data_IF_286880610303
#
_entry.id   IF_286880610303
#
_cell.length_a   1.000
_cell.length_b   1.000
_cell.length_c   1.000
_cell.angle_alpha   90.00
_cell.angle_beta   90.00
_cell.angle_gamma   90.00
#
_symmetry.space_group_name_H-M   'P 1'
#
loop_
_entity.id
_entity.type
_entity.pdbx_description
1 polymer ?
#
# COMPACT_ATOMS: atom_id res chain seq x y z
N UNK A 1 -7.48 -15.30 -12.66
CA UNK A 1 -7.25 -13.89 -13.23
C UNK A 1 -7.89 -13.32 -12.24
N UNK A 2 -6.91 -11.89 -12.32
CA UNK A 2 -7.33 -11.00 -11.07
C UNK A 2 -8.07 -10.09 -12.28
N UNK A 3 -9.51 -9.82 -12.18
CA UNK A 3 -9.99 -8.65 -13.09
C UNK A 3 -9.83 -7.24 -12.71
N UNK A 4 -8.86 -6.74 -12.90
CA UNK A 4 -8.15 -5.67 -12.67
C UNK A 4 -9.32 -4.29 -12.69
N UNK A 5 -9.49 -3.23 -12.07
CA UNK A 5 -10.68 -2.37 -12.47
C UNK A 5 -9.92 -1.29 -13.20
N UNK A 6 -10.29 -0.43 -14.13
CA UNK A 6 -10.03 1.10 -14.59
C UNK A 6 -10.53 2.20 -13.76
N UNK A 7 -10.47 3.42 -14.24
CA UNK A 7 -11.15 4.59 -13.43
C UNK A 7 -10.77 5.33 -15.04
N UNK A 8 -12.24 5.63 -15.24
CA UNK A 8 -12.19 6.84 -16.07
C UNK A 8 -11.59 7.97 -16.23
N UNK A 9 -10.88 8.34 -14.81
CA UNK A 9 -10.35 9.80 -14.57
C UNK A 9 -8.78 9.21 -14.37
N UNK A 10 -8.34 8.03 -14.70
CA UNK A 10 -6.82 7.36 -14.93
C UNK A 10 -6.24 7.80 -16.05
N UNK A 11 -5.71 8.92 -16.31
CA UNK A 11 -5.03 9.53 -17.71
C UNK A 11 -3.95 8.32 -18.53
N UNK A 12 -3.52 7.90 -17.23
CA UNK A 12 -2.50 6.69 -17.98
C UNK A 12 -3.37 5.26 -18.05
N UNK A 13 -4.91 4.83 -17.87
CA UNK A 13 -5.39 4.28 -18.24
C UNK A 13 -5.02 2.89 -17.59
N UNK A 14 -4.73 2.98 -16.13
CA UNK A 14 -3.83 1.97 -15.47
C UNK A 14 -4.56 1.36 -15.02
N UNK A 15 -4.48 -0.16 -15.05
CA UNK A 15 -5.47 -1.37 -14.00
C UNK A 15 -5.37 -1.58 -12.65
N UNK A 16 -6.04 -1.24 -12.18
CA UNK A 16 -5.92 -1.46 -10.69
C UNK A 16 -6.58 -2.59 -9.96
N UNK A 17 -5.51 -3.33 -9.57
CA UNK A 17 -6.23 -5.00 -8.98
C UNK A 17 -6.19 -4.84 -7.29
N UNK A 18 -7.02 -4.83 -6.80
CA UNK A 18 -7.97 -4.97 -5.55
C UNK A 18 -6.95 -6.22 -5.11
N UNK A 19 -5.88 -6.18 -4.17
CA UNK A 19 -5.26 -6.95 -3.30
C UNK A 19 -5.76 -6.67 -1.73
N UNK A 20 -6.47 -7.82 -1.18
CA UNK A 20 -7.55 -7.78 0.05
C UNK A 20 -7.70 -9.11 0.88
N UNK A 21 -7.22 -9.27 1.66
CA UNK A 21 -7.66 -10.72 2.22
C UNK A 21 -8.55 -10.03 3.50
N UNK A 22 -9.68 -10.34 3.45
CA UNK A 22 -10.99 -10.49 4.15
C UNK A 22 -10.51 -10.86 5.85
N UNK A 23 -9.81 -12.23 5.69
CA UNK A 23 -10.06 -12.92 7.14
C UNK A 23 -8.65 -11.81 7.84
N UNK A 24 -7.65 -11.27 7.43
CA UNK A 24 -6.48 -11.03 7.98
C UNK A 24 -7.06 -9.07 8.38
N UNK A 25 -7.41 -8.11 7.33
CA UNK A 25 -7.64 -6.99 7.10
C UNK A 25 -9.20 -6.33 7.08
N UNK A 26 -9.57 -5.10 7.90
CA UNK A 26 -10.36 -4.07 7.71
C UNK A 26 -9.98 -3.20 6.61
N UNK A 27 -11.36 -3.09 5.67
CA UNK A 27 -11.45 -1.89 4.80
C UNK A 27 -11.47 -0.84 5.57
N UNK A 28 -10.99 0.16 5.19
CA UNK A 28 -11.00 1.58 5.45
C UNK A 28 -11.07 2.40 4.15
N UNK A 29 -12.48 2.90 4.28
CA UNK A 29 -13.20 4.04 2.78
C UNK A 29 -12.88 5.73 3.33
N UNK A 30 -13.31 6.42 2.74
CA UNK A 30 -13.63 7.96 2.38
C UNK A 30 -14.29 8.39 1.72
N UNK A 31 -15.17 9.16 1.74
CA UNK A 31 -16.47 9.89 1.02
C UNK A 31 -15.46 11.59 0.73
N UNK A 32 -14.60 11.63 1.52
CA UNK A 32 -13.45 12.97 1.45
C UNK A 32 -12.85 12.75 0.15
N UNK A 33 -12.14 14.21 -0.21
CA UNK A 33 -11.33 14.47 -1.01
C UNK A 33 -10.23 13.87 -0.56
N UNK A 34 -9.56 12.79 -1.17
CA UNK A 34 -7.67 12.86 -0.91
C UNK A 34 -7.11 13.32 -1.49
N UNK A 35 -6.27 14.85 -1.05
CA UNK A 35 -5.13 15.12 -1.77
C UNK A 35 -4.35 14.41 -2.74
N UNK A 36 -4.33 14.33 -3.51
CA UNK A 36 -3.14 13.71 -4.28
C UNK A 36 -1.87 14.51 -5.25
N UNK A 37 -0.54 14.52 -4.93
CA UNK A 37 0.53 14.81 -5.85
C UNK A 37 0.19 14.60 -7.19
N UNK A 38 -0.28 15.55 -8.21
CA UNK A 38 0.20 15.84 -9.45
C UNK A 38 0.69 14.90 -10.33
N UNK A 39 2.29 15.04 -9.52
CA UNK A 39 3.04 14.28 -10.35
C UNK A 39 2.41 12.60 -10.55
N UNK A 40 1.53 12.21 -10.19
CA UNK A 40 1.59 10.89 -10.16
C UNK A 40 -0.01 10.43 -10.71
N UNK A 41 -1.07 11.12 -10.59
CA UNK A 41 -2.46 11.67 -11.21
C UNK A 41 -2.92 10.10 -11.06
N UNK A 42 -3.20 9.96 -9.46
CA UNK A 42 -3.69 8.72 -8.68
C UNK A 42 -4.89 9.11 -9.10
N UNK A 43 -6.04 7.93 -9.79
CA UNK A 43 -7.47 8.03 -9.34
C UNK A 43 -7.85 8.08 -8.10
N UNK A 44 -8.94 9.03 -7.98
CA UNK A 44 -9.54 9.20 -6.46
C UNK A 44 -10.38 7.60 -6.16
N UNK A 45 -10.95 7.22 -6.70
CA UNK A 45 -11.28 5.94 -6.18
C UNK A 45 -10.20 4.47 -5.97
N UNK A 46 -9.48 4.84 -6.19
CA UNK A 46 -8.27 4.00 -5.64
C UNK A 46 -7.37 5.19 -4.30
N UNK A 47 -7.28 6.08 -4.15
CA UNK A 47 -6.90 6.55 -2.55
C UNK A 47 -7.90 6.67 -1.50
N UNK A 48 -9.30 6.58 -2.19
CA UNK A 48 -10.47 6.73 -1.06
C UNK A 48 -10.63 5.55 -0.55
N UNK A 49 -10.02 4.41 -0.62
CA UNK A 49 -9.75 3.17 -0.36
C UNK A 49 -8.00 2.93 0.15
N UNK A 50 -8.17 2.28 1.47
CA UNK A 50 -7.31 1.26 2.14
C UNK A 50 -7.92 0.12 2.78
N UNK A 51 -6.36 -0.23 3.72
CA UNK A 51 -6.44 -1.44 4.80
C UNK A 51 -5.98 -1.23 5.82
N UNK A 52 -6.02 -1.57 6.63
CA UNK A 52 -5.81 -1.99 8.55
C UNK A 52 -6.03 -3.30 8.84
N UNK A 53 -4.81 -3.96 9.45
CA UNK A 53 -5.06 -5.18 9.88
C UNK A 53 -5.97 -5.45 11.22
N UNK A 54 -6.84 -6.46 11.09
CA UNK A 54 -7.76 -6.50 12.02
C UNK A 54 -7.58 -6.50 13.53
N UNK A 55 -6.31 -7.13 14.35
CA UNK A 55 -5.61 -6.67 15.31
C UNK A 55 -4.46 -5.62 15.07
N UNK A 56 -4.32 -4.71 16.33
CA UNK A 56 -3.51 -3.66 16.36
C UNK A 56 -1.67 -4.45 16.59
N UNK A 57 -1.75 -5.29 16.53
CA UNK A 57 -0.29 -6.08 16.96
C UNK A 57 0.12 -6.94 15.32
N UNK A 58 -1.00 -7.15 14.49
CA UNK A 58 -0.65 -7.92 13.10
C UNK A 58 -0.29 -6.85 12.36
N UNK A 59 0.08 -7.49 10.66
CA UNK A 59 0.83 -6.65 10.07
C UNK A 59 0.27 -6.92 8.80
N UNK A 60 -0.01 -5.75 7.79
CA UNK A 60 -0.79 -5.72 6.39
C UNK A 60 0.71 -6.74 5.59
N UNK A 61 0.41 -7.69 5.20
CA UNK A 61 1.44 -8.44 3.91
C UNK A 61 1.13 -8.93 2.88
N UNK A 62 1.82 -8.33 2.08
CA UNK A 62 1.37 -8.16 0.62
C UNK A 62 2.27 -9.08 -0.56
N UNK A 63 1.69 -9.93 -0.74
CA UNK A 63 3.16 -10.95 -1.73
C UNK A 63 2.51 -10.57 -3.46
N UNK A 64 3.15 -10.50 -4.16
CA UNK A 64 3.33 -10.79 -5.61
C UNK A 64 4.21 -11.53 -6.54
N UNK A 65 3.78 -11.96 -7.97
CA UNK A 65 4.68 -12.56 -8.44
C UNK A 65 4.89 -11.65 -9.52
N UNK A 66 5.94 -12.06 -9.78
CA UNK A 66 6.67 -10.94 -11.22
C UNK A 66 7.18 -12.27 -12.23
N UNK A 67 6.81 -12.07 -13.28
CA UNK A 67 7.27 -13.13 -14.58
C UNK A 67 7.89 -11.78 -15.72
N UNK A 68 9.24 -12.05 -16.12
CA UNK A 68 9.88 -13.11 -15.69
C UNK A 68 10.89 -12.86 -14.51
N UNK A 69 11.01 -13.85 -13.49
CA UNK A 69 11.86 -13.71 -12.20
C UNK A 69 12.80 -12.65 -12.40
N UNK A 70 13.74 -12.59 -13.56
CA UNK A 70 14.46 -11.81 -13.36
C UNK A 70 13.80 -10.08 -13.97
N UNK A 71 13.07 -9.67 -13.90
CA UNK A 71 12.22 -8.32 -14.44
C UNK A 71 12.37 -7.77 -13.18
N UNK A 72 13.01 -6.55 -13.14
CA UNK A 72 13.23 -5.19 -12.13
C UNK A 72 11.83 -4.88 -12.00
N UNK A 73 11.49 -4.46 -10.33
CA UNK A 73 10.10 -3.95 -10.16
C UNK A 73 10.87 -2.98 -9.82
N UNK A 74 9.78 -1.87 -9.69
CA UNK A 74 9.68 -0.56 -9.13
C UNK A 74 8.28 -0.25 -8.50
N UNK A 75 8.64 -0.79 -7.36
CA UNK A 75 7.81 -0.33 -6.28
C UNK A 75 7.02 1.09 -5.71
N UNK A 76 5.97 1.15 -5.98
CA UNK A 76 5.28 2.72 -5.22
C UNK A 76 4.24 2.40 -4.59
N UNK A 77 4.36 2.59 -3.02
CA UNK A 77 3.30 2.73 -1.66
C UNK A 77 2.71 4.01 -2.29
N UNK A 78 1.51 3.86 -1.93
CA UNK A 78 0.46 5.38 -1.86
C UNK A 78 0.10 5.17 -0.14
N UNK A 79 0.52 5.93 0.76
CA UNK A 79 -0.61 6.00 1.87
C UNK A 79 -0.95 7.74 2.13
N UNK A 80 -2.37 7.61 2.51
CA UNK A 80 -3.36 8.65 3.49
C UNK A 80 -4.03 8.05 4.62
N UNK A 81 -4.06 8.68 5.82
CA UNK A 81 -5.13 8.59 7.05
C UNK A 81 -5.99 9.26 6.26
N UNK A 82 -7.11 8.27 6.11
CA UNK A 82 -8.20 8.29 5.81
C UNK A 82 -9.71 8.42 7.21
N UNK A 83 -9.14 8.07 7.75
CA UNK A 83 -10.07 8.20 9.38
C UNK A 83 -9.71 9.72 10.21
N UNK A 84 -10.66 10.02 10.11
CA UNK A 84 -10.35 10.87 11.69
C UNK A 84 -10.13 10.45 12.89
N UNK A 85 -9.15 10.92 13.37
CA UNK A 85 -8.33 10.24 14.43
C UNK A 85 -8.84 11.09 16.22
N UNK A 86 -8.45 10.43 16.93
CA UNK A 86 -8.75 11.85 18.05
C UNK A 86 -7.58 12.45 18.58
N UNK A 87 -7.52 13.56 19.24
CA UNK A 87 -6.93 14.26 18.76
C UNK A 87 -5.47 13.96 19.42
N UNK A 88 -4.97 12.62 20.02
CA UNK A 88 -3.90 12.09 20.77
C UNK A 88 -3.46 10.70 20.30
N UNK A 89 -4.05 10.21 19.08
CA UNK A 89 -4.11 8.95 18.22
C UNK A 89 -3.64 8.56 17.29
N UNK A 90 -2.38 8.57 16.76
CA UNK A 90 -1.71 8.52 15.81
C UNK A 90 -1.40 7.11 14.77
N UNK A 91 -1.46 6.90 13.83
CA UNK A 91 -0.86 5.42 13.15
C UNK A 91 0.61 5.80 12.94
N UNK A 92 1.17 4.86 12.80
CA UNK A 92 2.79 4.76 12.98
C UNK A 92 3.04 3.35 12.78
N UNK A 93 3.97 3.30 11.82
CA UNK A 93 4.01 1.78 11.08
C UNK A 93 5.65 2.09 10.64
N UNK A 94 6.25 0.81 10.46
CA UNK A 94 7.26 0.25 9.93
C UNK A 94 7.16 -0.13 8.34
N UNK A 95 7.75 -0.15 7.43
CA UNK A 95 7.90 -1.00 5.87
C UNK A 95 9.00 -1.98 6.16
N UNK A 96 9.12 -2.78 5.70
CA UNK A 96 10.17 -4.20 5.20
C UNK A 96 9.69 -4.39 3.75
N UNK A 97 10.69 -4.68 3.23
CA UNK A 97 10.62 -5.38 1.92
C UNK A 97 11.74 -6.29 1.62
N UNK A 98 11.28 -7.67 1.19
CA UNK A 98 12.26 -8.73 1.69
C UNK A 98 12.80 -9.15 2.68
N UNK A 99 11.57 -8.62 3.59
CA UNK A 99 12.56 -8.58 4.97
C UNK A 99 13.57 -7.86 5.52
N UNK A 100 13.80 -6.98 4.55
CA UNK A 100 14.28 -5.96 4.88
C UNK A 100 13.78 -4.32 5.57
N UNK A 101 14.41 -3.37 6.43
CA UNK A 101 13.80 -2.32 6.80
C UNK A 101 14.23 -1.17 5.40
N UNK A 102 12.85 -0.92 4.82
CA UNK A 102 12.89 -0.10 4.14
C UNK A 102 12.70 1.69 4.38
N UNK A 103 11.69 1.82 5.42
CA UNK A 103 11.03 2.98 5.92
C UNK A 103 10.36 3.00 7.11
N UNK A 104 10.08 4.04 8.21
CA UNK A 104 9.72 3.73 9.02
C UNK A 104 10.48 4.79 10.64
N UNK A 105 9.49 4.95 11.73
CA UNK A 105 8.25 5.16 11.41
C UNK A 105 7.92 6.41 11.03
N UNK A 106 6.75 5.47 10.11
CA UNK A 106 6.06 6.38 9.39
C UNK A 106 4.41 6.47 9.34
N UNK A 107 3.52 8.30 9.96
CA UNK A 107 2.77 8.22 10.23
C UNK A 107 1.72 9.03 8.95
N UNK A 108 0.98 8.46 8.46
CA UNK A 108 0.24 9.34 6.83
C UNK A 108 -0.46 10.40 7.29
N UNK A 109 -0.76 11.04 6.29
CA UNK A 109 -1.25 12.14 6.50
C UNK A 109 -2.42 12.42 6.40
N UNK A 110 -3.61 12.95 7.01
CA UNK A 110 -4.96 13.16 7.05
C UNK A 110 -5.38 13.45 5.70
N UNK A 111 -5.78 12.76 4.75
CA UNK A 111 -6.27 13.02 3.75
C UNK A 111 -5.53 13.62 2.60
N UNK A 112 -4.05 13.26 2.85
CA UNK A 112 -3.49 13.22 1.98
C UNK A 112 -2.20 12.45 1.63
N UNK A 113 -2.23 12.03 -0.06
CA UNK A 113 -1.68 11.04 -0.35
C UNK A 113 -0.49 11.50 -0.59
N UNK A 114 0.68 10.57 0.24
CA UNK A 114 1.88 10.88 0.44
C UNK A 114 2.87 9.23 -0.32
N UNK A 115 3.76 9.38 -1.70
CA UNK A 115 4.49 8.46 -2.13
C UNK A 115 6.00 7.70 -1.29
N UNK A 116 6.04 6.44 -1.09
CA UNK A 116 7.00 6.20 -0.27
C UNK A 116 7.56 4.87 -2.07
N UNK A 117 8.63 5.35 -2.15
CA UNK A 117 8.99 4.46 -3.13
C UNK A 117 10.40 3.41 -2.83
N UNK A 118 10.30 2.35 -3.28
CA UNK A 118 11.54 1.09 -2.94
C UNK A 118 12.52 1.78 -4.23
N UNK A 119 13.84 1.24 -4.05
CA UNK A 119 14.70 1.16 -4.99
C UNK A 119 14.49 -0.21 -6.15
N UNK A 120 15.22 -0.17 -7.20
CA UNK A 120 15.14 -1.02 -7.64
C UNK A 120 15.51 -2.40 -7.64
N UNK A 121 14.19 -3.04 -6.93
CA UNK A 121 14.32 -4.86 -6.48
C UNK A 121 14.28 -5.76 -8.22
N UNK A 122 15.11 -6.58 -7.89
CA UNK A 122 14.94 -8.19 -8.32
C UNK A 122 14.52 -8.94 -7.25
N UNK A 123 13.62 -9.72 -7.18
CA UNK A 123 12.90 -10.72 -6.51
C UNK A 123 13.66 -11.74 -6.63
N UNK A 124 13.88 -12.83 -5.41
CA UNK A 124 15.03 -13.61 -5.57
C UNK A 124 13.84 -15.00 -6.06
N UNK A 125 14.91 -15.72 -7.24
CA UNK A 125 14.43 -16.91 -7.74
C UNK A 125 14.23 -17.94 -6.85
N UNK A 126 12.80 -18.29 -6.89
CA UNK A 126 11.76 -19.35 -6.23
C UNK A 126 10.64 -19.93 -7.20
N UNK A 127 10.45 -20.77 -8.25
CA UNK A 127 9.78 -21.52 -9.22
C UNK A 127 8.65 -20.73 -10.07
N UNK A 128 8.97 -20.22 -10.77
CA UNK A 128 8.25 -19.75 -11.92
C UNK A 128 7.93 -18.39 -12.12
N UNK A 129 7.85 -17.61 -10.38
CA UNK A 129 7.77 -16.95 -10.10
C UNK A 129 8.75 -16.05 -9.17
N UNK A 130 9.31 -15.16 -8.92
CA UNK A 130 9.53 -14.61 -7.76
C UNK A 130 8.53 -13.63 -6.82
N UNK A 131 8.56 -14.38 -5.50
CA UNK A 131 7.70 -13.42 -4.95
C UNK A 131 8.07 -12.60 -3.96
N UNK A 132 8.00 -11.55 -4.44
CA UNK A 132 8.28 -10.05 -3.94
C UNK A 132 7.86 -10.46 -1.88
N UNK A 133 8.43 -10.46 -0.96
CA UNK A 133 7.83 -10.48 0.32
C UNK A 133 7.40 -8.77 0.78
N UNK A 134 6.29 -8.51 1.28
CA UNK A 134 6.57 -7.21 2.04
C UNK A 134 6.56 -5.97 1.84
N UNK A 135 5.60 -5.31 2.17
CA UNK A 135 5.15 -4.39 2.91
C UNK A 135 4.90 -4.14 4.84
N UNK A 136 5.63 -4.58 5.51
CA UNK A 136 4.92 -4.87 6.96
C UNK A 136 4.71 -4.03 7.37
N UNK A 137 3.31 -2.95 7.43
CA UNK A 137 2.91 -2.42 8.14
C UNK A 137 2.84 -2.48 9.69
N UNK A 138 4.09 -2.24 10.38
CA UNK A 138 3.74 -2.96 12.54
C UNK A 138 2.85 -1.72 12.73
N UNK A 139 1.65 -1.36 12.83
CA UNK A 139 0.50 -0.42 13.14
C UNK A 139 1.14 -0.42 14.77
N UNK A 140 1.81 0.19 15.68
CA UNK A 140 1.64 0.67 16.70
C UNK A 140 0.26 2.07 17.29
N UNK A 141 -0.80 1.82 17.73
CA UNK A 141 -1.55 3.22 18.33
C UNK A 141 -0.27 3.60 19.56
N UNK A 142 0.30 4.50 19.52
CA UNK A 142 0.84 5.15 20.76
C UNK A 142 -0.32 5.74 21.72
N UNK A 143 -1.06 4.96 22.68
CA UNK A 143 -1.77 5.76 24.11
C UNK A 143 -0.95 6.39 24.65
#
# INVERSE_FOLDING_TARGET
MHNGRRYPEDIYDRKWNSYFDKELWAEVTTNLTVNVDKSNELPHGVMATGATPLNEKDTLNMTWDVEPPTAKSYIYMYFAELKTLRANDTREFNMTLNGKYLSGPYSPIPLEAQTITAEEQQCDEGVSFAACEDVKLISSAST
#
